data_IF_180827602284
#
_entry.id   IF_180827602284
#
_cell.length_a   1.000
_cell.length_b   1.000
_cell.length_c   1.000
_cell.angle_alpha   90.00
_cell.angle_beta   90.00
_cell.angle_gamma   90.00
#
_symmetry.space_group_name_H-M   'P 1'
#
loop_
_entity.id
_entity.type
_entity.pdbx_description
1 polymer ?
#
# COMPACT_ATOMS: atom_id res chain seq x y z
N UNK A 1 24.20 1.80 19.45
CA UNK A 1 24.58 2.83 20.26
C UNK A 1 26.20 3.82 20.64
N UNK A 2 27.15 2.31 20.27
CA UNK A 2 28.42 2.51 21.17
C UNK A 2 29.55 3.46 20.13
N UNK A 3 28.89 3.71 18.57
CA UNK A 3 29.80 4.58 18.17
C UNK A 3 28.95 5.59 17.62
N UNK A 4 27.80 5.95 17.94
CA UNK A 4 27.29 7.58 17.66
C UNK A 4 26.31 7.87 18.94
N UNK A 5 26.53 9.06 19.00
CA UNK A 5 25.60 9.66 19.97
C UNK A 5 23.84 9.91 19.98
N UNK A 6 23.52 9.52 18.31
CA UNK A 6 22.36 9.99 18.37
C UNK A 6 21.55 9.02 18.65
N UNK A 7 20.33 8.87 19.16
CA UNK A 7 19.42 7.91 19.17
C UNK A 7 18.70 7.75 18.11
N UNK A 8 18.77 6.36 17.73
CA UNK A 8 18.30 5.88 16.30
C UNK A 8 16.87 5.51 16.81
N UNK A 9 15.92 6.00 16.29
CA UNK A 9 14.46 5.80 16.64
C UNK A 9 14.16 5.15 15.63
N UNK A 10 13.51 3.78 16.04
CA UNK A 10 13.22 2.29 15.30
C UNK A 10 11.78 2.98 15.07
N UNK A 11 11.58 3.47 13.64
CA UNK A 11 10.13 3.90 13.46
C UNK A 11 9.99 3.78 12.13
N UNK A 12 8.94 4.25 11.86
CA UNK A 12 8.06 3.68 10.66
C UNK A 12 9.11 4.15 9.22
N UNK A 13 9.39 5.33 9.60
CA UNK A 13 10.78 5.52 8.57
C UNK A 13 12.16 4.62 8.66
N UNK A 14 12.31 3.71 9.25
CA UNK A 14 13.08 3.27 9.38
C UNK A 14 12.92 1.50 8.41
N UNK A 15 11.57 1.26 8.88
CA UNK A 15 10.75 -0.10 8.73
C UNK A 15 11.02 0.54 6.96
N UNK A 16 10.31 1.23 6.59
CA UNK A 16 10.27 1.84 4.60
C UNK A 16 11.39 1.92 4.17
N UNK A 17 12.61 2.26 4.64
CA UNK A 17 13.78 2.39 4.26
C UNK A 17 14.74 0.69 3.88
N UNK A 18 14.19 -0.01 5.04
CA UNK A 18 14.62 -1.81 4.98
C UNK A 18 13.80 -2.37 4.09
N UNK A 19 12.60 -2.68 3.93
CA UNK A 19 11.29 -3.27 4.15
C UNK A 19 11.06 -3.09 2.12
N UNK A 20 10.96 -1.97 1.89
CA UNK A 20 10.51 -1.39 0.42
C UNK A 20 11.45 -2.09 -0.35
N UNK A 21 12.86 -2.13 0.03
CA UNK A 21 13.69 -1.89 -1.43
C UNK A 21 13.81 -3.17 -1.32
N UNK A 22 13.76 -4.54 0.07
CA UNK A 22 13.85 -5.57 -0.43
C UNK A 22 11.86 -6.29 -0.83
N UNK A 23 10.91 -5.82 -0.37
CA UNK A 23 9.72 -6.32 -1.02
C UNK A 23 9.29 -5.93 -2.68
N UNK A 24 10.09 -4.85 -2.98
CA UNK A 24 10.18 -4.24 -4.23
C UNK A 24 10.38 -5.43 -5.65
N UNK A 25 11.49 -5.93 -5.54
CA UNK A 25 12.10 -7.00 -6.22
C UNK A 25 11.33 -8.53 -6.00
N UNK A 26 11.03 -8.71 -4.93
CA UNK A 26 10.41 -9.84 -4.61
C UNK A 26 8.75 -9.89 -4.88
N UNK A 27 7.96 -9.00 -5.06
CA UNK A 27 6.99 -8.67 -5.76
C UNK A 27 7.08 -8.60 -7.00
N UNK A 28 8.12 -8.13 -7.85
CA UNK A 28 8.37 -7.91 -9.20
C UNK A 28 8.28 -9.60 -9.41
N UNK A 29 9.43 -10.74 -8.78
CA UNK A 29 9.41 -12.01 -9.12
C UNK A 29 8.42 -13.26 -9.08
N UNK A 30 7.44 -12.07 -7.90
CA UNK A 30 6.87 -12.91 -7.79
C UNK A 30 4.91 -12.74 -8.66
N UNK A 31 4.78 -11.71 -9.49
CA UNK A 31 4.09 -11.34 -10.53
C UNK A 31 4.34 -12.55 -11.98
N UNK A 32 5.64 -13.07 -11.75
CA UNK A 32 6.31 -13.65 -12.56
C UNK A 32 6.42 -15.41 -12.24
N UNK A 33 6.04 -15.55 -11.16
CA UNK A 33 6.21 -17.09 -10.41
C UNK A 33 4.77 -17.57 -11.38
N UNK A 34 3.81 -17.32 -11.47
CA UNK A 34 3.03 -18.35 -12.55
C UNK A 34 3.58 -18.76 -13.86
N UNK A 35 4.64 -18.05 -14.15
CA UNK A 35 5.16 -18.67 -15.30
C UNK A 35 6.40 -19.47 -15.45
N UNK A 36 6.69 -19.48 -14.37
CA UNK A 36 7.66 -20.20 -14.41
C UNK A 36 7.51 -22.08 -14.22
N UNK A 37 8.58 -22.80 -14.92
CA UNK A 37 8.43 -23.89 -14.84
C UNK A 37 9.58 -24.56 -14.08
N UNK A 38 9.34 -25.53 -13.31
CA UNK A 38 10.18 -26.44 -12.05
C UNK A 38 11.60 -26.60 -13.11
N UNK A 39 11.65 -26.74 -14.35
CA UNK A 39 13.04 -27.49 -14.79
C UNK A 39 13.96 -26.99 -15.14
N UNK A 40 13.16 -25.91 -16.34
CA UNK A 40 14.23 -25.36 -17.46
C UNK A 40 13.30 -23.98 -17.20
N UNK A 41 13.89 -22.86 -17.00
CA UNK A 41 13.73 -20.95 -17.06
C UNK A 41 14.30 -20.61 -18.33
N UNK A 42 13.81 -19.84 -19.39
CA UNK A 42 14.21 -18.97 -20.38
C UNK A 42 14.02 -17.82 -19.92
N UNK A 43 14.23 -16.71 -19.37
CA UNK A 43 13.85 -15.64 -19.05
C UNK A 43 13.62 -14.79 -19.95
N UNK A 44 14.10 -14.66 -21.44
CA UNK A 44 13.57 -14.13 -22.27
C UNK A 44 12.26 -14.58 -22.80
N UNK A 45 11.97 -15.72 -22.60
CA UNK A 45 10.73 -16.24 -22.98
C UNK A 45 9.48 -15.65 -22.04
N UNK A 46 9.88 -15.95 -20.79
CA UNK A 46 9.31 -15.09 -19.77
C UNK A 46 8.50 -13.91 -19.89
N UNK A 47 10.14 -13.01 -19.91
CA UNK A 47 9.57 -11.49 -20.48
C UNK A 47 8.46 -11.13 -21.53
N UNK A 48 8.89 -12.12 -22.88
CA UNK A 48 8.20 -11.45 -23.63
C UNK A 48 7.14 -12.22 -23.82
N UNK A 49 6.63 -13.28 -23.08
CA UNK A 49 5.11 -14.52 -22.31
C UNK A 49 4.58 -12.70 -21.43
N UNK A 50 5.24 -12.54 -20.37
CA UNK A 50 4.56 -11.20 -19.59
C UNK A 50 4.27 -9.73 -20.27
N UNK A 51 4.91 -9.39 -21.33
CA UNK A 51 4.59 -8.15 -21.81
C UNK A 51 2.89 -7.63 -22.31
N UNK A 52 2.04 -8.61 -22.57
CA UNK A 52 0.56 -7.80 -22.74
C UNK A 52 0.18 -7.56 -21.10
N UNK A 53 1.00 -8.78 -19.92
CA UNK A 53 0.35 -8.28 -18.42
C UNK A 53 1.32 -6.79 -18.12
N UNK A 54 1.95 -6.88 -18.56
CA UNK A 54 3.26 -5.29 -18.38
C UNK A 54 2.53 -3.93 -19.33
N UNK A 55 1.65 -4.16 -20.05
CA UNK A 55 1.11 -2.95 -20.60
C UNK A 55 -0.52 -2.98 -20.33
N UNK A 56 -0.95 -3.87 -19.91
CA UNK A 56 -2.17 -4.18 -19.12
C UNK A 56 -1.89 -3.49 -17.80
N UNK A 57 -1.30 -4.16 -16.92
CA UNK A 57 -0.64 -3.37 -16.09
C UNK A 57 -0.57 -1.47 -15.68
N UNK A 58 0.23 -1.25 -16.95
CA UNK A 58 0.81 0.49 -17.29
C UNK A 58 -0.48 1.25 -17.45
N UNK A 59 -1.62 0.58 -18.00
CA UNK A 59 -2.47 0.95 -18.82
C UNK A 59 -3.65 1.48 -17.84
N UNK A 60 -3.73 0.36 -16.80
CA UNK A 60 -4.76 0.20 -15.53
C UNK A 60 -3.74 1.30 -14.70
N UNK A 61 -2.67 1.21 -14.34
CA UNK A 61 -1.79 2.19 -13.63
C UNK A 61 -1.88 3.84 -13.65
N UNK A 62 -1.60 3.60 -15.05
CA UNK A 62 -1.91 5.32 -15.52
C UNK A 62 -3.25 5.61 -15.91
N UNK A 63 -3.94 5.28 -15.87
CA UNK A 63 -5.36 5.51 -15.69
C UNK A 63 -5.74 6.08 -14.02
N UNK A 64 -4.91 5.10 -13.00
CA UNK A 64 -5.37 5.62 -11.48
C UNK A 64 -4.12 6.85 -11.10
N UNK A 65 -3.41 6.52 -11.38
CA UNK A 65 -2.66 8.43 -11.85
C UNK A 65 -3.16 9.47 -11.64
N UNK A 66 -3.62 9.11 -13.24
CA UNK A 66 -4.72 10.39 -13.91
C UNK A 66 -5.73 10.70 -13.10
N UNK A 67 -6.61 9.89 -12.87
CA UNK A 67 -7.78 10.03 -11.22
C UNK A 67 -7.31 10.79 -10.42
N UNK A 68 -6.77 9.87 -9.53
CA UNK A 68 -5.61 10.64 -8.06
C UNK A 68 -4.77 11.56 -7.94
N UNK A 69 -4.39 11.60 -9.05
CA UNK A 69 -3.33 13.24 -8.91
C UNK A 69 -2.28 12.78 -8.03
N UNK A 70 -1.95 11.78 -7.75
CA UNK A 70 -0.80 11.15 -6.25
C UNK A 70 0.32 11.46 -6.69
N UNK A 71 0.96 12.42 -6.12
CA UNK A 71 2.66 12.97 -6.66
C UNK A 71 3.68 11.62 -5.53
N UNK A 72 2.89 10.86 -4.70
CA UNK A 72 3.99 9.86 -3.77
C UNK A 72 4.36 8.65 -4.52
N UNK A 73 5.44 8.65 -4.90
CA UNK A 73 6.62 8.02 -5.99
C UNK A 73 6.23 6.62 -5.31
N UNK A 74 6.16 6.17 -3.86
CA UNK A 74 6.28 5.29 -3.32
C UNK A 74 4.82 4.48 -3.49
N UNK A 75 4.15 5.44 -3.10
CA UNK A 75 2.58 4.90 -3.47
C UNK A 75 2.27 4.21 -4.65
N UNK A 76 2.77 4.92 -5.92
CA UNK A 76 2.74 4.88 -7.50
C UNK A 76 3.33 2.90 -7.47
N UNK A 77 4.43 3.56 -7.09
CA UNK A 77 5.40 1.96 -7.49
C UNK A 77 4.42 0.90 -6.78
N UNK A 78 3.99 0.91 -5.28
CA UNK A 78 2.65 0.15 -5.23
C UNK A 78 1.68 -0.20 -5.53
N UNK A 79 1.03 0.51 -6.37
CA UNK A 79 0.03 0.68 -7.63
C UNK A 79 0.35 0.12 -8.61
N UNK A 80 1.28 0.16 -9.24
CA UNK A 80 1.60 -0.58 -10.54
C UNK A 80 2.09 -2.22 -10.19
N UNK A 81 2.49 -2.56 -8.95
CA UNK A 81 3.15 -3.78 -8.22
C UNK A 81 2.14 -4.39 -8.25
N UNK A 82 1.17 -3.93 -7.87
CA UNK A 82 -0.01 -4.55 -7.37
C UNK A 82 -1.17 -5.00 -8.97
N UNK A 83 -1.01 -4.05 -9.47
CA UNK A 83 -1.61 -4.20 -11.10
C UNK A 83 -0.78 -5.36 -11.73
N UNK A 84 0.28 -5.37 -11.89
CA UNK A 84 1.33 -6.25 -12.71
C UNK A 84 1.09 -7.30 -11.81
N UNK A 85 0.43 -7.70 -10.67
CA UNK A 85 0.25 -9.37 -10.12
C UNK A 85 -0.99 -9.55 -11.13
N UNK A 86 -1.92 -8.33 -10.54
CA UNK A 86 -3.10 -8.96 -11.04
C UNK A 86 -3.41 -8.90 -12.57
N UNK A 87 -2.78 -8.19 -13.32
CA UNK A 87 -2.65 -8.52 -14.53
C UNK A 87 -1.97 -9.96 -15.23
N UNK A 88 -1.26 -10.57 -14.75
CA UNK A 88 -0.67 -11.29 -15.05
C UNK A 88 -1.28 -12.48 -14.26
N UNK A 89 -1.73 -12.70 -13.41
CA UNK A 89 -3.18 -13.55 -13.01
C UNK A 89 -4.41 -13.52 -14.31
N UNK A 90 -4.72 -12.58 -14.34
CA UNK A 90 -5.61 -12.62 -15.35
C UNK A 90 -5.76 -13.17 -16.16
N UNK A 91 -5.00 -12.61 -17.02
CA UNK A 91 -4.36 -13.44 -18.40
C UNK A 91 -3.78 -14.05 -18.60
N UNK A 92 -3.40 -14.72 -17.63
CA UNK A 92 -2.61 -16.21 -17.67
C UNK A 92 -3.87 -17.20 -17.33
N UNK A 93 -4.96 -16.57 -16.68
CA UNK A 93 -6.31 -17.48 -16.12
C UNK A 93 -7.22 -17.58 -17.55
N UNK A 94 -7.41 -16.52 -17.95
CA UNK A 94 -7.81 -16.28 -19.31
C UNK A 94 -7.27 -17.05 -20.37
N UNK A 95 -6.12 -17.30 -20.74
CA UNK A 95 -5.37 -18.11 -21.76
C UNK A 95 -5.59 -19.75 -21.27
N UNK A 96 -5.78 -20.09 -20.02
CA UNK A 96 -6.08 -21.64 -20.10
C UNK A 96 -7.04 -22.11 -19.62
N UNK A 97 -8.45 -20.85 -19.47
CA UNK A 97 -9.54 -20.95 -20.04
C UNK A 97 -10.11 -21.44 -21.83
N UNK A 98 -9.46 -20.87 -22.31
CA UNK A 98 -9.18 -20.40 -23.74
C UNK A 98 -8.75 -21.85 -24.43
N UNK A 99 -7.52 -22.16 -23.63
CA UNK A 99 -6.79 -23.55 -23.95
C UNK A 99 -7.92 -24.59 -23.72
N UNK A 100 -8.33 -24.59 -23.05
CA UNK A 100 -8.95 -25.85 -22.28
C UNK A 100 -10.41 -26.01 -23.30
N UNK A 101 -11.09 -25.15 -23.64
CA UNK A 101 -12.31 -24.95 -24.74
C UNK A 101 -11.63 -25.25 -26.39
N UNK A 102 -10.14 -25.23 -25.98
CA UNK A 102 -10.00 -25.61 -27.72
C UNK A 102 -9.10 -27.23 -28.39
N UNK A 103 -9.54 -28.04 -26.86
CA UNK A 103 -8.68 -29.40 -27.10
C UNK A 103 -7.11 -29.02 -27.35
N UNK A 104 -6.80 -28.15 -28.11
CA UNK A 104 -5.19 -27.85 -28.09
C UNK A 104 -4.35 -28.41 -27.25
N UNK A 105 -3.48 -29.95 -27.47
CA UNK A 105 -2.44 -30.27 -26.37
C UNK A 105 -1.55 -29.56 -27.29
N UNK A 106 -0.97 -27.87 -26.77
CA UNK A 106 0.04 -27.39 -26.89
C UNK A 106 0.40 -26.79 -25.60
N UNK A 107 1.78 -27.39 -25.66
CA UNK A 107 3.17 -27.12 -24.58
C UNK A 107 2.43 -26.48 -23.07
N UNK A 108 1.99 -26.78 -21.97
CA UNK A 108 2.79 -26.95 -20.68
C UNK A 108 2.74 -25.08 -20.20
N UNK A 109 1.29 -24.73 -20.58
CA UNK A 109 1.44 -23.57 -19.35
C UNK A 109 0.93 -24.74 -17.93
N UNK A 110 1.88 -24.44 -16.80
CA UNK A 110 1.84 -24.97 -15.57
C UNK A 110 0.17 -24.96 -15.14
N UNK A 111 -0.70 -26.13 -15.04
CA UNK A 111 -2.12 -25.70 -14.31
C UNK A 111 -1.77 -25.00 -12.91
N UNK A 112 -2.31 -24.01 -13.08
CA UNK A 112 -2.15 -22.71 -11.79
C UNK A 112 -3.45 -23.85 -10.86
N UNK A 113 -3.24 -24.11 -9.73
CA UNK A 113 -3.65 -24.10 -8.32
C UNK A 113 -4.98 -23.12 -8.43
N UNK A 114 -6.07 -22.91 -8.10
CA UNK A 114 -6.87 -22.22 -8.11
C UNK A 114 -6.44 -21.92 -6.44
N UNK A 115 -5.85 -22.36 -5.39
CA UNK A 115 -5.18 -21.45 -4.33
C UNK A 115 -4.25 -20.84 -4.34
N UNK A 116 -3.36 -20.96 -5.41
CA UNK A 116 -1.93 -19.92 -5.91
C UNK A 116 -2.80 -18.73 -6.85
N UNK A 117 -4.22 -19.21 -7.28
CA UNK A 117 -4.99 -17.46 -7.94
C UNK A 117 -5.11 -17.02 -6.39
N UNK A 118 -6.27 -17.68 -5.29
CA UNK A 118 -6.25 -16.66 -4.52
C UNK A 118 -5.45 -16.00 -3.91
N UNK A 119 -4.12 -16.79 -3.31
CA UNK A 119 -2.94 -16.34 -2.39
C UNK A 119 -2.07 -15.11 -3.53
N UNK A 120 -2.31 -14.85 -4.75
CA UNK A 120 -1.57 -13.87 -5.11
C UNK A 120 -2.40 -12.34 -5.56
N UNK A 121 -3.76 -13.25 -5.85
CA UNK A 121 -4.98 -12.00 -5.69
C UNK A 121 -4.79 -11.30 -4.31
N UNK A 122 -4.78 -12.21 -2.96
CA UNK A 122 -4.63 -11.76 -1.67
C UNK A 122 -3.58 -11.23 -1.49
N UNK A 123 -2.42 -11.44 -1.67
CA UNK A 123 -1.29 -10.16 -1.70
C UNK A 123 -1.46 -9.15 -2.59
N UNK A 124 -2.02 -9.15 -3.79
CA UNK A 124 -2.08 -8.23 -4.48
C UNK A 124 -3.24 -6.49 -3.94
N UNK A 125 -4.37 -7.41 -3.44
CA UNK A 125 -5.25 -6.60 -2.70
C UNK A 125 -4.47 -6.20 -1.33
N UNK A 126 -3.71 -6.62 -0.60
CA UNK A 126 -2.84 -6.20 0.43
C UNK A 126 -1.99 -5.25 0.07
N UNK A 127 -1.66 -5.23 -0.82
CA UNK A 127 -0.20 -4.04 -1.39
C UNK A 127 -0.86 -2.96 -1.84
N UNK A 128 -2.60 -3.12 -2.44
CA UNK A 128 -3.54 -2.35 -2.67
C UNK A 128 -3.94 -1.35 -1.86
N UNK A 129 -4.04 -1.48 -0.53
CA UNK A 129 -4.55 -1.33 0.96
C UNK A 129 -3.36 -0.84 1.17
N UNK A 130 -2.34 -1.60 1.78
CA UNK A 130 -1.37 -0.50 2.31
C UNK A 130 -1.09 0.58 1.55
N UNK A 131 -0.43 0.74 -0.03
CA UNK A 131 -0.46 1.52 -0.71
C UNK A 131 -1.69 2.85 -0.64
N UNK A 132 -2.88 2.69 -0.79
CA UNK A 132 -4.36 3.45 -0.69
C UNK A 132 -3.93 3.93 0.29
N UNK A 133 -3.72 3.42 1.72
CA UNK A 133 -3.68 4.10 3.15
C UNK A 133 -2.73 4.77 2.76
N UNK A 134 -1.70 4.69 2.70
CA UNK A 134 0.14 5.42 2.45
C UNK A 134 -0.18 6.77 1.79
N UNK A 135 -1.11 6.71 0.77
CA UNK A 135 -1.17 7.72 -0.16
C UNK A 135 -2.03 8.81 0.70
N UNK A 136 -3.34 8.04 0.99
CA UNK A 136 -4.55 9.10 0.86
C UNK A 136 -4.62 9.33 3.12
N UNK A 137 -3.46 8.76 3.93
CA UNK A 137 -3.15 9.23 4.88
C UNK A 137 -2.98 10.80 4.81
N UNK A 138 -3.74 11.84 5.56
CA UNK A 138 -2.79 13.25 5.95
C UNK A 138 -2.46 13.35 7.37
N UNK A 139 -1.30 12.88 7.24
CA UNK A 139 -0.85 13.07 9.14
C UNK A 139 0.56 14.35 8.92
N UNK A 140 0.12 14.97 10.20
CA UNK A 140 0.95 16.57 10.85
C UNK A 140 1.24 16.40 12.02
N UNK A 141 2.63 16.15 12.09
CA UNK A 141 3.12 16.23 13.52
C UNK A 141 3.46 17.45 13.77
N UNK A 142 2.72 17.73 14.61
CA UNK A 142 3.04 19.24 15.39
C UNK A 142 2.93 19.15 16.72
N UNK A 143 4.01 20.50 17.25
CA UNK A 143 3.45 20.85 18.88
C UNK A 143 2.78 22.04 18.56
N UNK A 144 2.05 21.67 19.54
CA UNK A 144 0.98 22.96 20.52
C UNK A 144 0.57 22.80 21.26
N UNK A 145 0.48 24.82 21.56
CA UNK A 145 0.10 25.15 23.11
C UNK A 145 -1.23 25.02 23.29
N UNK A 146 -1.57 25.58 24.50
CA UNK A 146 -3.00 25.27 24.41
C UNK A 146 -3.65 26.63 23.98
N UNK A 147 -4.54 26.48 23.19
CA UNK A 147 -5.20 27.54 22.38
C UNK A 147 -4.78 27.76 21.02
N UNK A 148 -3.45 27.07 20.30
CA UNK A 148 -3.25 26.78 19.21
C UNK A 148 -4.01 26.40 18.73
N UNK A 149 -4.15 26.46 17.11
CA UNK A 149 -4.70 26.05 15.70
C UNK A 149 -3.74 26.00 14.96
N UNK A 150 -4.79 24.84 14.24
CA UNK A 150 -3.47 23.87 12.87
C UNK A 150 -4.73 23.50 12.26
N UNK A 151 -4.47 23.44 10.84
CA UNK A 151 -5.58 22.99 9.65
C UNK A 151 -4.86 21.94 9.24
N UNK A 152 -5.76 20.72 9.19
CA UNK A 152 -5.35 19.51 8.81
C UNK A 152 -6.78 18.87 7.42
N UNK A 153 -6.34 19.45 6.04
CA UNK A 153 -7.10 19.04 4.77
C UNK A 153 -8.30 20.72 4.78
N UNK A 154 -9.34 19.84 5.16
CA UNK A 154 -10.89 20.76 5.34
C UNK A 154 -10.88 20.88 6.91
N UNK A 155 -10.20 20.73 7.90
CA UNK A 155 -10.81 20.93 8.93
C UNK A 155 -9.83 21.90 10.11
N UNK A 156 -10.23 22.74 11.11
CA UNK A 156 -9.44 23.51 11.79
C UNK A 156 -9.68 22.69 13.13
N UNK A 157 -8.22 22.03 13.60
CA UNK A 157 -8.19 21.57 15.11
C UNK A 157 -7.64 22.86 15.90
N UNK A 158 -8.39 22.89 17.43
CA UNK A 158 -7.65 23.88 18.38
C UNK A 158 -7.36 23.13 19.76
N UNK A 159 -6.45 23.20 19.66
CA UNK A 159 -6.04 22.85 21.53
C UNK A 159 -6.51 23.50 22.42
N UNK A 160 -7.87 23.07 23.47
CA UNK A 160 -8.41 23.68 24.03
C UNK A 160 -7.68 23.98 25.60
N UNK A 161 -7.48 22.87 25.87
CA UNK A 161 -7.28 22.91 27.57
C UNK A 161 -6.12 20.97 27.72
N UNK A 162 -5.72 20.98 28.81
CA UNK A 162 -5.01 19.98 29.42
C UNK A 162 -5.37 19.70 30.91
N UNK A 163 -6.19 18.22 30.72
CA UNK A 163 -7.65 17.91 32.10
C UNK A 163 -6.18 17.04 32.61
N UNK A 164 -5.71 16.82 34.11
CA UNK A 164 -5.61 15.93 34.58
C UNK A 164 -6.60 14.67 35.18
N UNK A 165 -6.15 13.14 34.44
CA UNK A 165 -7.39 12.14 35.24
C UNK A 165 -6.75 11.42 35.78
N UNK A 166 -7.31 11.15 37.30
CA UNK A 166 -7.20 9.90 37.63
C UNK A 166 -7.43 8.69 37.32
N UNK A 167 -7.02 7.80 36.65
CA UNK A 167 -8.12 6.11 36.28
C UNK A 167 -7.53 5.36 37.34
N UNK A 168 -7.84 4.48 37.59
CA UNK A 168 -8.11 3.48 38.92
C UNK A 168 -6.90 2.88 39.33
N UNK A 169 -5.58 3.14 38.60
CA UNK A 169 -4.12 2.90 39.08
C UNK A 169 -3.35 3.73 37.92
N UNK A 170 -3.73 4.69 37.87
CA UNK A 170 -2.59 5.37 36.89
C UNK A 170 -3.22 7.20 36.95
N UNK A 171 -1.85 7.87 36.18
CA UNK A 171 -2.61 9.41 36.30
C UNK A 171 -2.24 9.31 34.99
N UNK A 172 -3.40 10.20 34.21
CA UNK A 172 -2.70 10.32 32.96
C UNK A 172 -3.23 12.34 32.19
N UNK A 173 -2.91 12.69 31.17
CA UNK A 173 -3.16 13.98 30.74
C UNK A 173 -3.82 13.68 29.74
N UNK A 174 -5.36 14.38 29.56
CA UNK A 174 -6.42 14.19 28.70
C UNK A 174 -6.22 15.74 28.14
N UNK A 175 -5.94 15.42 26.91
CA UNK A 175 -6.29 16.77 25.86
C UNK A 175 -7.75 17.01 25.78
N UNK A 176 -7.94 18.47 25.57
CA UNK A 176 -9.22 18.60 24.72
C UNK A 176 -9.06 19.08 23.25
N UNK A 177 -9.50 18.84 22.44
CA UNK A 177 -9.09 19.24 20.83
C UNK A 177 -11.16 19.35 19.92
N UNK A 178 -10.91 21.08 19.85
CA UNK A 178 -12.45 20.83 19.23
C UNK A 178 -11.62 21.02 17.77
N UNK A 179 -12.53 20.25 16.97
CA UNK A 179 -12.29 20.19 15.39
C UNK A 179 -13.52 20.64 14.38
N UNK A 180 -13.13 21.42 13.94
CA UNK A 180 -14.22 22.57 12.96
C UNK A 180 -14.25 22.33 11.25
N UNK A 181 -15.16 22.75 10.85
CA UNK A 181 -14.96 22.33 9.57
C UNK A 181 -14.71 24.18 9.14
N UNK A 182 -14.89 23.77 7.89
CA UNK A 182 -14.60 25.60 6.90
C UNK A 182 -15.50 26.42 7.26
N UNK A 183 -16.81 26.29 7.82
CA UNK A 183 -17.86 27.16 8.14
C UNK A 183 -17.63 27.85 9.95
N UNK A 184 -16.72 26.99 10.27
CA UNK A 184 -16.23 27.86 11.51
C UNK A 184 -17.37 26.72 12.84
N UNK A 185 -18.19 25.65 12.23
CA UNK A 185 -19.04 24.64 13.16
C UNK A 185 -18.14 23.55 13.80
N UNK A 186 -18.53 23.33 14.96
CA UNK A 186 -17.97 22.56 15.72
C UNK A 186 -18.98 21.06 15.09
N UNK A 187 -17.92 19.97 14.81
CA UNK A 187 -17.74 18.45 14.13
C UNK A 187 -17.66 17.52 15.29
N UNK A 188 -16.57 17.88 16.19
CA UNK A 188 -16.28 16.73 17.07
C UNK A 188 -15.68 17.49 18.18
N UNK A 189 -15.66 17.03 19.20
CA UNK A 189 -14.50 17.18 20.70
C UNK A 189 -13.93 15.55 20.16
N UNK A 190 -12.28 15.95 20.53
CA UNK A 190 -11.81 15.03 20.92
C UNK A 190 -10.97 14.91 22.01
N UNK A 191 -10.44 13.65 22.74
CA UNK A 191 -10.18 14.34 24.58
C UNK A 191 -8.71 12.57 24.84
N UNK A 192 -8.39 12.59 23.50
CA UNK A 192 -6.78 11.67 23.86
C UNK A 192 -6.88 11.88 25.18
N UNK A 193 -5.93 10.48 25.71
CA UNK A 193 -5.50 10.34 26.95
C UNK A 193 -3.83 10.17 26.88
#
# INVERSE_FOLDING_TARGET
EVFSNNKISVGEPYFNSVTIPIMIPAILVMGMGPMLSWEKVDVIRILVKSLPSILLAAVISSIFIWVYRSHNILGLAGIVLAFWIMSNILLTTVRQLIEKNKEIKQEIIPKYSSGMIIAHLGIALLILGITGSSIWQKEKIIRMKVNDETEIHNYNIVFKEINKIAGPNYLSLQGNFWVYNKKKNIIAELKPE
#
